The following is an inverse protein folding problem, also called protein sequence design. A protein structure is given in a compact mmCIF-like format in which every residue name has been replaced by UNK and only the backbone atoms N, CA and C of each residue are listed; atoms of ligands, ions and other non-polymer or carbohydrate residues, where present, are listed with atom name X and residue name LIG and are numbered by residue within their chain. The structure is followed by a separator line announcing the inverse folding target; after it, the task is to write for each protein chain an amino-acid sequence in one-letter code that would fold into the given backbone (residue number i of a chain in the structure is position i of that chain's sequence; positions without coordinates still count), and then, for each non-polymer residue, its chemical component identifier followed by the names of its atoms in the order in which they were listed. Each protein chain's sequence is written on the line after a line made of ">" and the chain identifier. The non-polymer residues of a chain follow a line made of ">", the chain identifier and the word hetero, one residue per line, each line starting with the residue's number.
data_IF_352248432174
#
_entry.id   IF_352248432174
#
_cell.length_a   1.000
_cell.length_b   1.000
_cell.length_c   1.000
_cell.angle_alpha   90.00
_cell.angle_beta   90.00
_cell.angle_gamma   90.00
#
_symmetry.space_group_name_H-M   'P 1'
#
loop_
_entity.id
_entity.type
_entity.pdbx_description
1 polymer ?
#
# COMPACT_ATOMS: atom_id res chain seq x y z
N UNK A 1 -42.73 -18.34 -49.75
CA UNK A 1 -42.43 -17.16 -50.19
C UNK A 1 -40.65 -16.85 -49.65
N UNK A 2 -39.97 -17.10 -50.71
CA UNK A 2 -38.42 -17.06 -50.58
C UNK A 2 -37.53 -15.57 -50.47
N UNK A 3 -36.95 -15.31 -49.61
CA UNK A 3 -36.15 -14.15 -49.77
C UNK A 3 -34.88 -14.19 -47.96
N UNK A 4 -33.87 -13.48 -48.12
CA UNK A 4 -32.49 -13.87 -49.55
C UNK A 4 -31.50 -13.32 -47.65
N UNK A 5 -30.51 -14.38 -47.69
CA UNK A 5 -29.21 -14.43 -47.07
C UNK A 5 -28.46 -13.04 -47.42
N UNK A 6 -28.31 -12.36 -46.20
CA UNK A 6 -27.14 -11.50 -46.22
C UNK A 6 -25.81 -11.92 -45.29
N UNK A 7 -24.55 -12.49 -45.55
CA UNK A 7 -23.25 -12.61 -45.02
C UNK A 7 -22.31 -11.34 -45.33
N UNK A 8 -22.07 -11.49 -43.75
CA UNK A 8 -21.16 -10.51 -43.81
C UNK A 8 -19.78 -10.90 -44.01
N UNK A 9 -18.78 -10.32 -44.53
CA UNK A 9 -17.38 -11.53 -44.61
C UNK A 9 -16.34 -10.87 -43.71
N UNK A 10 -15.07 -11.19 -43.36
CA UNK A 10 -13.89 -10.89 -42.67
C UNK A 10 -13.40 -10.15 -43.84
N UNK A 11 -12.41 -9.26 -42.63
CA UNK A 11 -11.19 -8.09 -42.74
C UNK A 11 -10.57 -8.51 -41.89
N UNK A 12 -9.36 -9.36 -42.13
CA UNK A 12 -8.08 -9.48 -41.41
C UNK A 12 -7.09 -8.26 -41.58
N UNK A 13 -6.28 -7.80 -41.13
CA UNK A 13 -5.09 -6.79 -41.65
C UNK A 13 -4.64 -6.60 -40.63
N UNK A 14 -3.18 -6.46 -40.56
CA UNK A 14 -2.24 -7.12 -41.03
C UNK A 14 -0.96 -6.97 -40.68
N UNK A 15 -0.24 -8.10 -40.29
CA UNK A 15 1.62 -7.88 -39.65
C UNK A 15 2.17 -7.04 -40.79
N UNK A 16 3.07 -5.86 -40.31
CA UNK A 16 3.62 -5.31 -40.96
C UNK A 16 5.05 -5.54 -39.86
N UNK A 17 5.98 -6.38 -40.98
CA UNK A 17 7.32 -6.31 -40.56
C UNK A 17 8.36 -5.06 -40.92
N UNK A 18 8.93 -4.83 -40.14
CA UNK A 18 9.80 -4.06 -40.51
C UNK A 18 11.29 -3.97 -40.76
N UNK A 19 11.81 -4.29 -41.80
CA UNK A 19 12.90 -5.23 -42.54
C UNK A 19 14.33 -4.00 -41.77
N UNK A 20 15.20 -4.80 -41.44
CA UNK A 20 16.67 -4.29 -41.08
C UNK A 20 17.29 -3.37 -42.14
N UNK A 21 17.95 -2.62 -42.03
CA UNK A 21 18.79 -1.80 -42.49
C UNK A 21 20.23 -1.66 -41.48
N UNK A 22 21.09 -2.07 -42.37
CA UNK A 22 22.46 -2.01 -42.18
C UNK A 22 23.13 -0.75 -42.28
N UNK A 23 24.10 -0.21 -40.59
CA UNK A 23 24.74 0.84 -40.71
C UNK A 23 25.29 0.71 -39.94
N UNK A 24 27.05 0.59 -40.55
CA UNK A 24 28.09 -0.07 -39.82
C UNK A 24 28.88 1.35 -38.60
N UNK A 25 29.37 1.33 -38.16
CA UNK A 25 30.45 1.90 -36.86
C UNK A 25 30.00 2.37 -35.42
N UNK A 26 30.88 2.19 -34.74
CA UNK A 26 30.66 2.56 -33.65
C UNK A 26 30.69 2.09 -32.54
N UNK A 27 31.86 1.45 -32.03
CA UNK A 27 31.63 1.25 -30.16
C UNK A 27 31.78 2.15 -29.65
N UNK A 28 30.44 1.83 -28.03
CA UNK A 28 31.51 2.54 -26.84
C UNK A 28 29.80 1.82 -26.12
N UNK A 29 30.35 1.00 -25.25
CA UNK A 29 29.01 0.70 -23.58
C UNK A 29 28.36 -0.51 -23.63
N UNK A 30 28.70 -1.19 -22.62
CA UNK A 30 28.03 -1.96 -22.27
C UNK A 30 26.92 -1.35 -21.15
N UNK A 31 25.72 -1.78 -21.95
CA UNK A 31 24.67 -1.26 -21.08
C UNK A 31 23.60 -2.65 -20.15
N UNK A 32 24.29 -3.38 -19.64
CA UNK A 32 23.66 -4.29 -18.82
C UNK A 32 21.96 -4.10 -18.34
N UNK A 33 20.75 -4.33 -18.94
CA UNK A 33 19.05 -4.00 -19.25
C UNK A 33 19.45 -5.05 -17.84
N UNK A 34 19.38 -3.56 -16.77
CA UNK A 34 18.09 -3.58 -15.22
C UNK A 34 16.61 -4.29 -15.58
N UNK A 35 16.21 -5.11 -16.04
CA UNK A 35 15.08 -5.23 -15.88
C UNK A 35 14.01 -4.18 -14.67
N UNK A 36 13.57 -3.33 -15.35
CA UNK A 36 12.79 -2.78 -13.49
C UNK A 36 11.82 -3.57 -14.26
N UNK A 37 11.41 -3.88 -13.08
CA UNK A 37 10.00 -4.38 -12.76
C UNK A 37 8.85 -3.25 -11.89
N UNK A 38 8.01 -2.83 -12.88
CA UNK A 38 6.61 -1.91 -12.57
C UNK A 38 5.90 -2.91 -12.32
N UNK A 39 5.94 -3.22 -10.99
CA UNK A 39 4.87 -3.95 -10.44
C UNK A 39 3.57 -2.75 -10.75
N UNK A 40 2.69 -2.91 -11.85
CA UNK A 40 1.72 -1.89 -12.11
C UNK A 40 0.59 -2.74 -11.11
N UNK A 41 0.12 -1.78 -10.59
CA UNK A 41 -1.45 -1.91 -9.54
C UNK A 41 -2.90 -1.61 -10.41
N UNK A 42 -2.53 -2.03 -12.07
CA UNK A 42 -3.36 -1.79 -12.57
C UNK A 42 -4.53 -2.93 -12.37
N UNK A 43 -5.57 -2.85 -11.91
CA UNK A 43 -6.72 -3.74 -11.50
C UNK A 43 -7.51 -4.08 -13.00
N UNK A 44 -7.63 -4.88 -14.01
CA UNK A 44 -8.25 -5.50 -14.67
C UNK A 44 -10.27 -5.15 -14.45
N UNK A 45 -10.81 -4.47 -14.63
CA UNK A 45 -12.07 -4.47 -14.68
C UNK A 45 -12.70 -5.74 -14.43
N UNK A 46 -13.60 -6.11 -13.61
CA UNK A 46 -15.09 -7.02 -13.43
C UNK A 46 -15.15 -8.29 -14.15
N UNK A 47 -15.21 -9.21 -12.46
CA UNK A 47 -16.04 -9.49 -12.46
C UNK A 47 -16.68 -10.38 -10.98
N UNK A 48 -15.56 -9.75 -10.18
CA UNK A 48 -16.02 -10.52 -8.50
C UNK A 48 -15.57 -9.01 -7.59
N UNK A 49 -15.44 -8.11 -8.12
CA UNK A 49 -15.06 -6.61 -6.99
C UNK A 49 -16.25 -6.59 -5.92
N UNK A 50 -16.06 -6.73 -4.70
CA UNK A 50 -16.61 -6.49 -3.18
C UNK A 50 -17.38 -5.02 -3.64
N UNK A 51 -18.76 -4.90 -2.93
CA UNK A 51 -18.84 -3.42 -2.89
C UNK A 51 -18.31 -3.08 -2.11
N UNK A 52 -17.78 -3.05 -0.64
CA UNK A 52 -17.04 -2.58 0.08
C UNK A 52 -15.52 -3.43 0.48
N UNK A 53 -14.75 -2.83 0.02
CA UNK A 53 -13.54 -2.89 0.70
C UNK A 53 -12.43 -1.94 0.36
N UNK A 54 -11.66 -1.62 1.60
CA UNK A 54 -10.48 -0.81 1.96
C UNK A 54 -9.10 -1.60 1.94
N UNK A 55 -8.49 -1.41 0.74
CA UNK A 55 -7.03 -2.13 0.77
C UNK A 55 -6.18 -0.91 1.93
N UNK A 56 -5.45 -1.06 2.98
CA UNK A 56 -4.19 -0.70 3.19
C UNK A 56 -3.11 -0.83 3.01
N UNK A 57 -2.24 0.30 2.57
CA UNK A 57 -0.76 0.15 2.34
C UNK A 57 -0.26 1.60 3.20
N UNK A 58 1.35 0.91 3.18
CA UNK A 58 2.16 1.89 3.68
C UNK A 58 2.99 2.84 2.94
N UNK A 59 3.38 4.47 3.28
CA UNK A 59 3.90 4.83 2.51
C UNK A 59 4.93 5.96 3.60
N UNK A 60 6.26 6.14 2.74
CA UNK A 60 7.14 6.74 3.55
C UNK A 60 8.59 7.69 1.99
N UNK A 61 8.95 8.66 2.60
CA UNK A 61 10.20 9.29 1.80
C UNK A 61 11.07 8.11 1.18
N UNK A 62 11.41 7.96 -0.02
CA UNK A 62 12.32 7.31 -0.66
C UNK A 62 13.97 7.53 0.36
N UNK A 63 14.02 9.06 1.06
CA UNK A 63 15.39 9.52 1.34
C UNK A 63 15.34 8.96 2.98
N UNK A 64 14.05 8.07 3.62
CA UNK A 64 14.11 7.64 5.05
C UNK A 64 15.26 6.35 5.41
N UNK A 65 15.58 6.47 6.19
CA UNK A 65 16.95 5.36 6.35
C UNK A 65 15.75 4.56 7.72
N UNK A 66 16.24 3.43 7.57
CA UNK A 66 15.76 2.04 8.58
C UNK A 66 16.54 2.15 9.94
N UNK A 67 15.75 2.72 10.78
CA UNK A 67 15.91 2.85 12.09
C UNK A 67 16.61 3.87 12.30
N UNK A 68 16.13 4.83 11.67
CA UNK A 68 16.13 6.33 11.68
C UNK A 68 14.73 7.04 12.21
N UNK A 69 14.83 8.57 12.37
CA UNK A 69 13.89 9.41 12.71
C UNK A 69 12.91 9.24 10.93
N UNK A 70 11.66 9.88 10.61
CA UNK A 70 11.00 9.84 10.05
C UNK A 70 9.75 9.75 9.71
N UNK A 71 9.05 9.99 8.80
CA UNK A 71 7.61 10.11 8.77
C UNK A 71 6.94 8.21 8.13
N UNK A 72 5.71 7.17 8.42
CA UNK A 72 5.34 6.54 7.83
C UNK A 72 4.07 6.82 7.89
N UNK A 73 3.58 7.38 6.64
CA UNK A 73 1.70 7.49 6.78
C UNK A 73 0.97 5.88 6.39
N UNK A 74 -0.30 5.90 6.92
CA UNK A 74 -1.14 4.69 6.78
C UNK A 74 -2.31 5.92 5.45
N UNK A 75 -2.30 4.33 4.23
CA UNK A 75 -2.85 5.04 2.84
C UNK A 75 -4.01 3.99 3.06
N UNK A 76 -5.07 4.49 2.37
CA UNK A 76 -6.03 3.31 2.13
C UNK A 76 -7.06 3.77 0.85
N UNK A 77 -6.91 2.67 0.41
CA UNK A 77 -7.14 2.43 -1.13
C UNK A 77 -8.61 2.02 -1.36
N UNK A 78 -9.37 2.64 -1.74
CA UNK A 78 -11.03 1.72 -1.85
C UNK A 78 -11.25 1.22 -2.89
N UNK A 79 -11.28 0.14 -3.15
CA UNK A 79 -10.77 -1.07 -4.45
C UNK A 79 -12.45 -2.01 -4.14
N UNK A 80 -13.41 -1.24 -3.41
CA UNK A 80 -14.42 -2.15 -3.88
C UNK A 80 -15.41 -1.00 -4.78
N UNK A 81 -16.57 -1.56 -5.38
CA UNK A 81 -17.74 -0.51 -5.84
C UNK A 81 -18.38 0.42 -5.60
N UNK A 82 -18.00 0.54 -4.15
CA UNK A 82 -19.27 1.40 -3.71
C UNK A 82 -18.26 2.61 -2.70
N UNK A 83 -18.80 3.67 -1.94
CA UNK A 83 -18.44 4.78 -1.72
C UNK A 83 -17.98 4.02 -0.25
N UNK A 84 -17.24 3.90 0.54
CA UNK A 84 -16.54 3.16 1.79
C UNK A 84 -16.72 4.52 2.91
N UNK A 85 -18.40 4.25 3.29
CA UNK A 85 -18.45 4.85 4.78
C UNK A 85 -19.47 4.67 6.15
N UNK A 86 -19.68 4.81 6.98
CA UNK A 86 -20.37 3.99 7.82
C UNK A 86 -20.13 5.47 8.86
N UNK A 87 -21.32 5.11 9.87
CA UNK A 87 -21.55 5.86 11.54
C UNK A 87 -21.49 4.95 12.11
N UNK A 88 -21.61 3.33 11.96
CA UNK A 88 -21.66 2.49 13.35
C UNK A 88 -22.00 1.73 13.01
N UNK A 89 -20.96 0.55 13.50
CA UNK A 89 -20.21 0.81 13.87
C UNK A 89 -19.19 1.27 13.07
N UNK A 90 -17.95 1.83 13.98
CA UNK A 90 -16.78 2.68 13.26
C UNK A 90 -15.87 1.84 12.70
N UNK A 91 -15.23 2.38 11.19
CA UNK A 91 -14.51 1.50 10.80
C UNK A 91 -12.97 1.72 10.60
N UNK A 92 -12.22 1.14 11.59
CA UNK A 92 -11.25 0.97 12.50
C UNK A 92 -10.17 0.20 12.17
N UNK A 93 -8.79 0.83 12.37
CA UNK A 93 -7.52 0.18 11.79
C UNK A 93 -6.89 -0.14 12.78
N UNK A 94 -6.39 -1.25 13.50
CA UNK A 94 -5.44 -1.49 14.51
C UNK A 94 -4.07 -1.26 13.91
N UNK A 95 -3.41 -0.78 14.06
CA UNK A 95 -1.60 -0.64 13.60
C UNK A 95 -0.51 -0.96 14.68
N UNK A 96 0.19 -2.33 14.50
CA UNK A 96 1.11 -2.78 15.42
C UNK A 96 2.35 -2.40 15.17
N UNK A 97 3.26 -1.68 15.95
CA UNK A 97 4.57 -1.47 15.49
C UNK A 97 5.20 -2.20 16.13
N UNK A 98 5.46 -3.06 15.91
CA UNK A 98 6.67 -4.40 15.92
C UNK A 98 8.17 -4.09 16.31
N UNK A 99 9.19 -4.78 17.22
CA UNK A 99 10.38 -5.03 16.79
C UNK A 99 10.90 -6.18 15.57
N UNK A 100 11.81 -5.69 14.69
CA UNK A 100 12.37 -6.67 14.01
C UNK A 100 13.81 -6.83 14.58
N UNK A 101 14.16 -6.18 14.56
CA UNK A 101 16.10 -5.75 14.98
C UNK A 101 16.40 -4.59 16.31
N UNK A 102 17.02 -5.11 17.07
CA UNK A 102 17.38 -4.24 17.95
C UNK A 102 17.41 -4.77 19.72
N UNK A 103 17.03 -3.81 20.62
CA UNK A 103 17.00 -4.10 22.22
C UNK A 103 15.62 -4.93 22.11
N UNK A 104 15.39 -5.72 22.83
CA UNK A 104 14.11 -6.10 23.32
C UNK A 104 13.62 -5.28 24.33
N UNK A 105 12.08 -5.12 24.93
CA UNK A 105 11.79 -4.34 26.01
C UNK A 105 11.60 -2.69 25.78
N UNK A 106 12.60 -2.19 24.48
CA UNK A 106 12.69 -1.34 24.43
C UNK A 106 12.12 -0.45 23.40
N UNK A 107 11.28 0.88 23.37
CA UNK A 107 10.21 1.61 22.76
C UNK A 107 11.49 2.92 22.12
N UNK A 108 10.97 3.41 21.02
CA UNK A 108 11.21 4.40 20.38
C UNK A 108 9.98 5.84 20.86
N UNK A 109 10.27 6.99 20.88
CA UNK A 109 9.38 8.16 20.49
C UNK A 109 8.42 8.11 19.20
N UNK A 110 7.24 7.80 18.99
CA UNK A 110 6.68 7.92 18.15
C UNK A 110 5.57 8.72 18.11
N UNK A 111 4.90 9.96 17.43
CA UNK A 111 4.10 10.92 17.56
C UNK A 111 3.08 10.38 16.27
N UNK A 112 2.46 10.04 16.84
CA UNK A 112 0.46 9.86 15.93
C UNK A 112 0.09 11.19 15.25
N UNK A 113 -0.09 11.38 14.30
CA UNK A 113 -1.20 12.20 13.91
C UNK A 113 -2.19 11.39 13.19
N UNK A 114 -3.50 12.17 12.96
CA UNK A 114 -4.52 11.64 12.67
C UNK A 114 -4.64 12.68 10.90
N UNK A 115 -5.01 12.17 10.02
CA UNK A 115 -4.85 12.69 8.68
C UNK A 115 -6.15 12.80 7.75
N UNK A 116 -6.29 13.77 6.98
CA UNK A 116 -7.61 14.31 6.57
C UNK A 116 -9.18 13.54 7.34
N UNK A 117 -9.00 13.96 8.54
CA UNK A 117 -10.45 14.26 9.62
C UNK A 117 -10.32 12.65 10.06
N UNK A 118 -9.52 11.26 9.89
CA UNK A 118 -9.52 10.60 10.31
C UNK A 118 -8.75 10.88 12.01
N UNK A 119 -9.34 10.16 12.90
CA UNK A 119 -8.37 9.87 14.52
C UNK A 119 -7.52 8.79 14.66
N UNK A 120 -6.73 9.47 15.38
CA UNK A 120 -5.77 8.23 15.84
C UNK A 120 -5.56 8.52 17.02
N UNK A 121 -5.51 6.89 17.98
CA UNK A 121 -5.64 6.86 19.64
C UNK A 121 -4.55 6.20 19.66
N UNK A 122 -2.99 6.25 20.65
CA UNK A 122 -1.65 5.89 21.07
C UNK A 122 -2.70 4.88 22.29
N UNK A 123 -2.55 3.07 21.96
CA UNK A 123 -2.99 2.43 23.14
C UNK A 123 -1.80 1.81 24.00
N UNK A 124 -0.47 2.51 23.50
CA UNK A 124 0.82 1.97 24.37
C UNK A 124 1.76 1.24 23.55
N UNK A 125 2.58 1.11 24.62
CA UNK A 125 3.74 0.32 24.48
C UNK A 125 3.63 -1.48 25.16
N UNK A 126 3.99 -2.59 24.97
CA UNK A 126 3.42 -3.30 25.56
C UNK A 126 4.85 -4.11 25.16
N UNK A 127 6.27 -4.01 26.53
CA UNK A 127 7.80 -4.22 26.57
C UNK A 127 7.63 -5.76 26.23
N UNK A 128 6.62 -6.82 26.64
CA UNK A 128 6.78 -7.93 26.59
C UNK A 128 6.85 -8.20 25.22
N UNK A 129 6.14 -7.73 24.62
CA UNK A 129 6.26 -8.21 22.57
C UNK A 129 6.68 -6.83 21.91
N UNK A 130 7.37 -5.98 22.70
CA UNK A 130 7.85 -5.10 22.20
C UNK A 130 7.18 -4.00 20.99
N UNK A 131 6.07 -3.99 21.11
CA UNK A 131 5.04 -3.51 20.75
C UNK A 131 4.01 -2.07 20.64
N UNK A 132 4.17 -1.33 20.09
CA UNK A 132 3.65 0.37 20.16
C UNK A 132 2.07 -0.33 19.36
N UNK A 133 1.00 -0.02 19.65
CA UNK A 133 -0.58 -0.46 19.28
C UNK A 133 -0.91 0.98 19.02
N UNK A 134 -1.64 1.23 18.25
CA UNK A 134 -2.25 2.39 17.62
C UNK A 134 -3.89 1.69 16.75
N UNK A 135 -4.56 2.93 17.61
CA UNK A 135 -5.72 2.55 16.40
C UNK A 135 -6.17 3.69 15.91
N UNK A 136 -6.72 3.29 14.72
CA UNK A 136 -6.97 4.48 13.65
C UNK A 136 -8.58 4.48 13.00
N UNK A 137 -9.46 5.56 13.24
CA UNK A 137 -10.65 5.48 13.17
C UNK A 137 -10.57 6.62 11.82
N UNK A 138 -11.58 5.73 11.19
CA UNK A 138 -11.76 6.61 9.73
C UNK A 138 -12.96 7.66 10.10
N UNK A 139 -13.19 8.82 9.98
CA UNK A 139 -14.03 10.12 9.63
C UNK A 139 -14.55 10.38 8.58
N UNK A 140 -14.05 9.94 7.41
CA UNK A 140 -14.67 10.64 6.50
C UNK A 140 -14.41 9.76 5.10
N UNK A 141 -15.50 9.89 4.31
CA UNK A 141 -15.42 8.45 3.27
C UNK A 141 -14.66 8.30 2.35
N UNK A 142 -14.67 7.48 1.58
CA UNK A 142 -13.35 7.31 0.30
C UNK A 142 -14.09 6.81 -0.86
N UNK A 143 -14.41 7.31 -2.01
CA UNK A 143 -15.17 7.29 -3.12
C UNK A 143 -14.47 5.63 -3.50
N UNK A 144 -15.28 4.89 -4.42
CA UNK A 144 -14.61 3.91 -5.11
C UNK A 144 -13.57 4.62 -5.87
N UNK A 145 -12.42 3.34 -5.67
CA UNK A 145 -10.89 4.24 -6.48
C UNK A 145 -10.49 5.03 -5.83
N UNK A 146 -10.64 5.89 -5.12
CA UNK A 146 -9.83 6.65 -4.31
C UNK A 146 -8.80 6.64 -3.43
N UNK A 147 -7.58 7.04 -3.07
CA UNK A 147 -6.87 6.63 -1.83
C UNK A 147 -6.88 8.14 -0.96
N UNK A 148 -7.22 7.67 0.14
CA UNK A 148 -7.02 8.59 1.29
C UNK A 148 -5.47 8.35 2.36
N UNK A 149 -5.08 9.27 2.72
CA UNK A 149 -3.83 9.44 4.07
C UNK A 149 -5.06 9.04 5.13
N UNK A 150 -4.95 8.17 5.84
CA UNK A 150 -5.57 8.44 7.45
C UNK A 150 -4.90 8.47 8.49
N UNK A 151 -3.31 8.39 8.70
CA UNK A 151 -2.51 8.47 9.96
C UNK A 151 -1.06 8.82 9.36
N UNK A 152 -0.31 9.47 10.08
CA UNK A 152 1.01 9.72 9.99
C UNK A 152 2.00 9.31 10.95
N UNK A 153 2.75 8.22 11.72
CA UNK A 153 3.48 7.92 12.27
C UNK A 153 4.60 8.18 12.39
N UNK A 154 5.44 9.02 13.17
CA UNK A 154 6.26 10.46 12.95
C UNK A 154 7.10 9.65 13.81
N UNK A 155 8.51 8.75 13.40
CA UNK A 155 9.27 7.91 13.83
C UNK A 155 10.59 8.96 14.33
N UNK A 156 11.28 8.75 15.80
CA UNK A 156 12.04 9.40 16.82
C UNK A 156 13.27 8.32 15.94
N UNK A 157 14.52 8.87 16.32
CA UNK A 157 15.91 8.20 15.94
C UNK A 157 15.42 7.01 16.74
N UNK A 158 15.98 5.76 16.37
CA UNK A 158 16.01 4.35 16.94
C UNK A 158 17.28 4.24 17.59
N UNK A 159 18.38 4.84 17.59
CA UNK A 159 19.56 4.84 18.43
C UNK A 159 19.76 5.02 20.23
N UNK A 160 19.12 4.08 20.94
CA UNK A 160 18.58 3.88 22.15
C UNK A 160 20.80 3.53 22.29
N UNK A 161 20.66 3.44 24.15
CA UNK A 161 21.42 3.23 24.88
C UNK A 161 22.13 1.75 24.22
N UNK A 162 20.99 0.84 24.17
CA UNK A 162 21.29 -0.31 24.07
C UNK A 162 21.06 -0.90 22.41
N UNK A 163 20.96 -0.16 21.47
CA UNK A 163 21.30 -0.16 20.15
C UNK A 163 20.19 0.58 19.53
N UNK A 164 20.57 -0.25 18.32
CA UNK A 164 19.60 0.62 17.22
C UNK A 164 18.31 -0.26 17.20
N UNK A 165 17.17 0.62 17.45
CA UNK A 165 15.38 0.02 16.79
C UNK A 165 15.52 0.01 15.35
N UNK A 166 15.12 -1.13 14.39
CA UNK A 166 14.25 -1.34 13.46
C UNK A 166 13.26 -1.71 13.46
N UNK A 167 12.06 -1.29 13.20
CA UNK A 167 10.57 -1.91 13.49
C UNK A 167 9.89 -1.67 11.72
N UNK A 168 9.06 -2.75 11.72
CA UNK A 168 7.79 -3.18 10.96
C UNK A 168 6.69 -2.79 10.99
N UNK A 169 5.32 -2.54 10.39
CA UNK A 169 4.27 -2.08 10.68
C UNK A 169 3.32 -3.43 10.41
N UNK A 170 2.00 -3.80 11.32
CA UNK A 170 1.32 -4.55 10.72
C UNK A 170 -0.10 -3.47 11.09
N UNK A 171 -1.18 -3.52 9.88
CA UNK A 171 -2.14 -3.06 9.93
C UNK A 171 -3.17 -4.42 10.01
N UNK A 172 -4.02 -4.20 10.69
CA UNK A 172 -5.78 -4.60 10.19
C UNK A 172 -6.70 -4.21 10.59
N UNK A 173 -7.91 -3.96 9.53
CA UNK A 173 -8.95 -3.48 9.68
C UNK A 173 -10.11 -4.17 11.02
N UNK A 174 -10.24 -3.45 12.23
CA UNK A 174 -10.84 -3.85 13.01
C UNK A 174 -12.41 -3.76 13.14
N UNK A 175 -12.06 -2.73 12.26
CA UNK A 175 -14.08 -2.22 12.51
C UNK A 175 -14.63 -1.90 10.82
N UNK A 176 -15.40 -2.32 10.91
CA UNK A 176 -15.79 -3.01 8.93
C UNK A 176 -17.04 -2.04 8.79
N UNK A 177 -17.50 -1.99 7.30
CA UNK A 177 -18.63 -1.81 6.80
C UNK A 177 -18.97 -3.43 7.14
N UNK A 178 -20.95 -3.20 7.14
CA UNK A 178 -21.32 -4.74 7.65
C UNK A 178 -21.41 -5.39 6.38
N UNK A 179 -21.25 -4.63 5.54
CA UNK A 179 -21.65 -5.56 4.46
C UNK A 179 -20.07 -5.70 3.82
N UNK A 180 -18.86 -5.48 4.40
CA UNK A 180 -17.49 -5.39 3.62
C UNK A 180 -17.07 -7.43 4.11
N UNK A 181 -17.12 -8.11 3.52
CA UNK A 181 -16.76 -9.36 3.73
C UNK A 181 -15.44 -9.86 3.45
N UNK A 182 -14.73 -8.79 2.57
CA UNK A 182 -13.63 -8.86 1.76
C UNK A 182 -12.00 -8.88 3.21
N UNK A 183 -11.80 -10.19 3.59
CA UNK A 183 -11.11 -10.06 4.77
C UNK A 183 -9.49 -9.95 4.51
N UNK A 184 -9.17 -10.52 2.72
CA UNK A 184 -7.81 -10.74 2.10
C UNK A 184 -6.42 -9.88 2.14
N UNK A 185 -6.95 -8.82 1.77
CA UNK A 185 -6.23 -7.75 1.67
C UNK A 185 -6.22 -6.41 3.46
N UNK A 186 -6.64 -6.83 4.21
CA UNK A 186 -6.95 -6.06 4.96
C UNK A 186 -6.56 -6.85 6.29
N UNK A 187 -6.19 -7.91 6.67
CA UNK A 187 -6.23 -8.15 8.15
C UNK A 187 -4.28 -8.67 8.11
N UNK A 188 -3.25 -8.17 8.66
CA UNK A 188 -2.59 -8.35 8.85
C UNK A 188 -1.27 -7.66 7.82
N UNK A 189 -1.70 -7.00 7.47
CA UNK A 189 -0.95 -6.53 6.29
C UNK A 189 -0.17 -5.86 6.61
N UNK A 190 1.38 -6.17 6.01
CA UNK A 190 2.60 -6.34 6.82
C UNK A 190 3.49 -5.16 5.97
N UNK A 191 4.24 -4.15 6.26
CA UNK A 191 5.08 -3.16 5.94
C UNK A 191 5.74 -3.56 4.97
N UNK A 192 6.76 -4.66 5.02
CA UNK A 192 7.91 -5.17 4.08
C UNK A 192 7.65 -6.08 3.09
N UNK A 193 6.16 -5.84 3.23
CA UNK A 193 5.29 -5.77 1.60
C UNK A 193 4.70 -4.76 1.07
N UNK A 194 4.15 -4.01 1.81
CA UNK A 194 3.03 -3.37 1.35
C UNK A 194 3.84 -1.90 2.01
N UNK A 195 4.63 -1.44 1.12
CA UNK A 195 5.19 0.24 1.69
C UNK A 195 5.72 0.46 0.29
N UNK A 196 5.47 1.81 0.16
CA UNK A 196 6.15 2.33 -0.98
C UNK A 196 6.77 3.76 -1.05
N UNK A 197 7.65 4.45 -1.94
CA UNK A 197 7.69 5.31 -1.45
C UNK A 197 7.16 6.51 -1.85
N UNK A 198 7.38 7.72 -1.07
CA UNK A 198 6.92 8.91 -2.07
C UNK A 198 6.60 9.64 -3.65
N UNK A 199 7.53 8.51 -4.33
CA UNK A 199 7.62 8.18 -5.61
C UNK A 199 7.60 7.20 -6.24
N UNK A 200 5.85 6.21 -5.37
CA UNK A 200 5.83 5.28 -5.93
C UNK A 200 6.68 3.77 -5.58
N UNK A 201 7.43 3.61 -5.88
CA UNK A 201 8.45 2.69 -5.69
C UNK A 201 8.49 1.59 -4.06
N UNK A 202 8.62 0.55 -4.72
CA UNK A 202 8.81 -0.13 -3.43
C UNK A 202 9.88 0.01 -2.74
N UNK A 203 9.12 -0.32 -1.21
CA UNK A 203 10.46 0.31 0.05
C UNK A 203 9.96 -1.14 0.84
N UNK A 204 10.80 -1.39 1.14
CA UNK A 204 11.57 -2.61 2.06
C UNK A 204 10.63 -2.45 3.27
N UNK A 205 9.98 -1.30 4.06
CA UNK A 205 9.08 -1.68 5.04
C UNK A 205 9.80 -1.62 6.27
N UNK A 206 10.71 -1.39 6.49
CA UNK A 206 12.19 -1.43 7.90
C UNK A 206 11.87 -0.29 7.86
N UNK A 207 11.56 0.12 9.43
CA UNK A 207 11.33 1.84 9.97
C UNK A 207 12.75 2.07 10.72
#
# INVERSE_FOLDING_TARGET
>A
MQKTKNSLRLATAGLATVAALSGIGGAVGAATAQEEIDQDFSHAAASNQADYDLEPYFQTSGAKAKGFAGTVVLKLKNVGSQRYYQDYPLTTFRINVKTDKGPEGVDRLITPRGMNGAHIFDEGFDPETSTRTFTVTLSNPINAGDTATVAALDFGDGKTKEGRLYNYLEVTQTGRHKEDTATANDEQVDSREHTVTDTGKKNEGLF
#
